data_IF_587875438616
#
_entry.id   IF_587875438616
#
_cell.length_a   1.000
_cell.length_b   1.000
_cell.length_c   1.000
_cell.angle_alpha   90.00
_cell.angle_beta   90.00
_cell.angle_gamma   90.00
#
_symmetry.space_group_name_H-M   'P 1'
#
loop_
_entity.id
_entity.type
_entity.pdbx_description
1 polymer ?
#
# COMPACT_ATOMS: atom_id res chain seq x y z
N UNK A 1 2.31 -9.31 -19.45
CA UNK A 1 2.75 -8.30 -18.47
C UNK A 1 1.82 -8.26 -17.32
N UNK A 2 2.53 -8.42 -15.98
CA UNK A 2 1.64 -8.64 -14.57
C UNK A 2 1.39 -7.04 -13.99
N UNK A 3 0.29 -6.74 -13.86
CA UNK A 3 0.46 -5.18 -12.77
C UNK A 3 0.15 -5.99 -11.61
N UNK A 4 1.03 -5.33 -10.88
CA UNK A 4 0.99 -5.92 -9.02
C UNK A 4 0.19 -4.46 -8.41
N UNK A 5 -0.98 -4.97 -7.72
CA UNK A 5 -1.81 -4.12 -7.61
C UNK A 5 -1.58 -4.59 -6.13
N UNK A 6 -1.17 -3.29 -4.86
CA UNK A 6 -0.84 -3.09 -3.66
C UNK A 6 -2.50 -3.47 -3.16
N UNK A 7 -2.63 -4.43 -2.10
CA UNK A 7 -3.57 -4.56 -1.07
C UNK A 7 -3.32 -3.85 0.24
N UNK A 8 -4.41 -3.07 0.55
CA UNK A 8 -4.18 -1.98 1.35
C UNK A 8 -2.96 -1.71 1.95
N UNK A 9 -3.13 -0.45 1.18
CA UNK A 9 -1.99 0.30 1.72
C UNK A 9 -1.59 0.84 2.87
N UNK A 10 -0.45 1.03 3.56
CA UNK A 10 0.12 1.09 4.69
C UNK A 10 -0.18 2.69 5.02
N UNK A 11 -0.57 3.05 6.33
CA UNK A 11 0.36 4.40 6.76
C UNK A 11 1.67 4.77 6.16
N UNK A 12 1.86 5.61 5.41
CA UNK A 12 3.59 6.07 4.92
C UNK A 12 4.43 6.36 6.20
N UNK A 13 3.85 6.78 7.42
CA UNK A 13 4.83 6.71 8.38
C UNK A 13 4.50 5.88 9.33
N UNK A 14 3.45 5.63 9.59
CA UNK A 14 3.32 4.87 11.15
C UNK A 14 3.09 3.33 10.46
N UNK A 15 2.75 2.66 9.25
CA UNK A 15 3.02 1.70 8.92
C UNK A 15 4.66 0.76 8.59
N UNK A 16 5.40 1.66 8.96
CA UNK A 16 6.61 1.07 8.88
C UNK A 16 7.20 1.77 10.09
N UNK A 17 8.38 0.51 10.55
CA UNK A 17 9.31 0.37 11.51
C UNK A 17 9.63 -0.40 11.72
N UNK A 18 11.13 -0.82 12.79
CA UNK A 18 12.00 -1.61 12.97
C UNK A 18 11.72 -2.97 13.31
N UNK A 19 10.60 -2.60 14.39
CA UNK A 19 9.88 -4.24 14.84
C UNK A 19 8.49 -4.61 14.47
N UNK A 20 7.83 -4.29 13.21
CA UNK A 20 6.90 -4.64 12.66
C UNK A 20 7.14 -5.66 11.90
N UNK A 21 6.84 -6.84 11.94
CA UNK A 21 6.69 -8.10 11.15
C UNK A 21 5.45 -7.91 10.39
N UNK A 22 4.31 -7.13 10.49
CA UNK A 22 3.24 -6.89 10.17
C UNK A 22 2.97 -5.67 10.51
N UNK A 23 2.56 -4.77 9.41
CA UNK A 23 2.03 -3.12 9.80
C UNK A 23 0.30 -3.55 9.74
N UNK A 24 0.20 -3.56 11.10
CA UNK A 24 -1.44 -3.15 11.18
C UNK A 24 -2.11 -1.41 11.37
N UNK A 25 -1.18 -0.87 10.70
CA UNK A 25 -1.65 0.52 10.08
C UNK A 25 -1.36 0.66 8.37
N UNK A 26 -2.64 -0.02 8.34
CA UNK A 26 -3.07 -0.01 6.85
C UNK A 26 -4.35 0.55 6.54
N UNK A 27 -4.99 0.34 5.21
CA UNK A 27 -6.54 0.72 4.95
C UNK A 27 -7.19 -0.62 5.50
N UNK A 28 -6.77 -1.72 5.81
CA UNK A 28 -7.62 -2.83 6.54
C UNK A 28 -8.61 -2.46 7.48
N UNK A 29 -9.30 -2.75 7.65
CA UNK A 29 -10.23 -2.01 8.85
C UNK A 29 -9.78 -3.16 9.79
N UNK A 30 -9.83 -4.27 9.84
CA UNK A 30 -9.34 -5.23 11.00
C UNK A 30 -8.09 -4.80 11.23
N UNK A 31 -6.97 -4.05 10.87
CA UNK A 31 -5.65 -3.94 11.05
C UNK A 31 -5.71 -2.77 11.78
N UNK A 32 -6.20 -1.72 11.67
CA UNK A 32 -6.23 -0.31 12.28
C UNK A 32 -7.20 -0.50 13.59
N UNK A 33 -8.24 -1.10 13.65
CA UNK A 33 -9.52 -1.21 14.61
C UNK A 33 -8.68 -2.13 15.67
N UNK A 34 -7.99 -3.35 15.54
CA UNK A 34 -7.43 -4.45 16.37
C UNK A 34 -6.31 -3.48 17.29
N UNK A 35 -5.36 -2.30 16.71
CA UNK A 35 -4.34 -1.76 17.02
C UNK A 35 -5.30 -0.21 17.92
N UNK A 36 -6.41 -0.36 18.27
CA UNK A 36 -6.84 0.92 18.75
C UNK A 36 -7.50 2.39 17.93
N UNK A 37 -7.26 2.11 16.56
CA UNK A 37 -8.01 3.41 15.81
C UNK A 37 -9.27 3.28 15.49
N UNK A 38 -9.75 4.27 14.84
CA UNK A 38 -11.13 4.32 14.48
C UNK A 38 -11.68 4.99 13.12
N UNK A 39 -12.52 5.29 12.73
CA UNK A 39 -12.56 5.53 11.18
C UNK A 39 -12.30 6.88 11.01
N UNK A 40 -11.93 7.81 12.50
CA UNK A 40 -10.96 9.01 11.81
C UNK A 40 -9.14 8.59 11.44
N UNK A 41 -9.02 7.58 11.80
CA UNK A 41 -7.28 6.89 11.28
C UNK A 41 -7.72 6.79 9.58
N UNK A 42 -8.78 6.02 9.71
CA UNK A 42 -9.10 5.86 8.05
C UNK A 42 -9.95 7.18 7.14
N UNK A 43 -10.00 8.27 7.18
CA UNK A 43 -10.25 9.49 7.06
C UNK A 43 -8.81 10.15 6.94
N UNK A 44 -8.34 10.21 7.82
CA UNK A 44 -6.55 10.65 7.67
C UNK A 44 -5.73 10.03 6.62
N UNK A 45 -5.68 8.43 6.76
CA UNK A 45 -5.27 8.48 5.94
C UNK A 45 -5.45 8.17 4.37
N UNK A 46 -6.74 8.17 4.04
CA UNK A 46 -7.33 8.53 2.65
C UNK A 46 -7.38 9.69 2.47
N UNK A 47 -6.93 10.72 2.99
CA UNK A 47 -6.86 12.09 3.12
C UNK A 47 -5.29 12.44 2.59
N UNK A 48 -4.46 11.58 3.30
CA UNK A 48 -2.96 11.38 3.12
C UNK A 48 -2.31 11.30 1.34
N UNK A 49 -3.77 10.03 0.96
CA UNK A 49 -3.32 9.30 -0.17
C UNK A 49 -4.02 10.05 -1.18
N UNK A 50 -5.04 10.79 -1.13
CA UNK A 50 -5.92 11.23 -2.32
C UNK A 50 -5.09 12.86 -2.54
N UNK A 51 -5.06 13.91 -1.48
CA UNK A 51 -4.62 15.29 -1.22
C UNK A 51 -2.79 15.50 -0.94
N UNK A 52 -2.20 14.61 -0.57
CA UNK A 52 -0.38 14.72 -0.37
C UNK A 52 0.34 13.84 -1.23
N UNK A 53 -0.35 13.07 -1.74
CA UNK A 53 0.23 12.23 -3.26
C UNK A 53 0.90 13.30 -4.44
N UNK A 54 1.82 13.32 -4.86
CA UNK A 54 2.51 13.84 -6.11
C UNK A 54 2.74 13.24 -7.26
N UNK A 55 1.82 12.24 -7.74
CA UNK A 55 1.94 11.29 -8.59
C UNK A 55 1.02 11.36 -10.15
N UNK A 56 1.48 10.82 -11.12
CA UNK A 56 0.61 10.87 -12.13
C UNK A 56 -1.14 10.03 -11.97
N UNK A 57 -0.83 8.85 -10.69
CA UNK A 57 -1.91 8.14 -10.40
C UNK A 57 -1.70 7.70 -8.99
N UNK A 58 -3.14 7.41 -7.96
CA UNK A 58 -2.57 6.84 -7.12
C UNK A 58 -4.15 6.04 -6.95
N UNK A 59 -3.56 4.52 -6.29
CA UNK A 59 -4.41 3.34 -6.58
C UNK A 59 -4.67 2.64 -4.70
N UNK A 60 -6.17 2.98 -4.56
CA UNK A 60 -6.55 2.51 -3.40
C UNK A 60 -6.85 0.95 -3.64
N UNK A 61 -6.90 0.25 -2.61
CA UNK A 61 -7.38 -1.28 -2.55
C UNK A 61 -8.19 -1.29 -1.16
N UNK A 62 -9.41 -1.61 -1.48
CA UNK A 62 -9.84 -1.84 0.03
C UNK A 62 -10.53 -3.20 -0.03
N UNK A 63 -10.87 -4.14 0.97
CA UNK A 63 -11.26 -5.40 1.35
C UNK A 63 -11.47 -5.82 2.66
N UNK A 64 -11.97 -6.79 3.11
CA UNK A 64 -11.86 -7.60 3.88
C UNK A 64 -11.77 -9.13 3.97
N UNK A 65 -11.06 -9.75 4.27
CA UNK A 65 -11.45 -11.79 4.58
C UNK A 65 -12.87 -12.06 4.59
N UNK A 66 -12.97 -12.52 4.03
CA UNK A 66 -14.28 -13.61 4.20
C UNK A 66 -13.97 -14.31 5.74
N UNK A 67 -15.67 -14.35 6.17
CA UNK A 67 -15.83 -15.20 7.07
C UNK A 67 -15.62 -14.33 8.52
N UNK A 68 -15.14 -14.53 9.45
CA UNK A 68 -15.45 -14.17 11.17
C UNK A 68 -14.85 -12.53 11.23
N UNK A 69 -13.98 -12.14 10.19
CA UNK A 69 -13.02 -10.65 9.46
C UNK A 69 -14.27 -9.72 8.81
N UNK A 70 -15.38 -10.65 8.06
CA UNK A 70 -16.26 -9.62 7.07
C UNK A 70 -17.06 -9.32 8.80
N UNK A 71 -17.76 -10.49 9.52
CA UNK A 71 -18.12 -10.06 10.68
C UNK A 71 -18.26 -9.08 11.56
N UNK A 72 -16.93 -9.46 11.91
CA UNK A 72 -16.91 -8.27 13.03
C UNK A 72 -16.34 -7.12 12.63
N UNK A 73 -15.94 -6.82 11.56
CA UNK A 73 -15.52 -5.30 10.76
C UNK A 73 -16.46 -4.96 10.10
N UNK A 74 -17.72 -5.40 9.40
CA UNK A 74 -18.55 -5.20 8.56
C UNK A 74 -18.95 -3.60 8.76
N UNK A 75 -19.35 -3.03 10.22
CA UNK A 75 -19.74 -1.87 9.99
C UNK A 75 -18.37 -1.09 9.85
N UNK A 76 -17.47 -0.86 9.96
CA UNK A 76 -16.38 -0.35 9.56
C UNK A 76 -15.80 -0.40 8.03
N UNK A 77 -15.98 -1.37 7.91
CA UNK A 77 -15.83 -1.92 6.28
C UNK A 77 -17.16 -1.00 5.01
N UNK A 78 -18.17 -0.80 5.82
CA UNK A 78 -19.44 0.11 5.17
C UNK A 78 -19.00 1.43 5.86
N UNK A 79 -18.21 1.97 6.56
CA UNK A 79 -18.06 3.06 6.76
C UNK A 79 -16.94 3.71 5.72
N UNK A 80 -15.87 2.92 5.35
CA UNK A 80 -14.88 3.23 4.45
C UNK A 80 -15.30 2.88 3.03
N UNK A 81 -16.77 2.32 2.56
CA UNK A 81 -17.00 1.96 1.77
C UNK A 81 -17.84 3.46 1.29
N UNK A 82 -18.95 3.86 2.37
CA UNK A 82 -19.33 5.30 2.09
C UNK A 82 -18.80 6.63 1.86
N UNK A 83 -17.35 6.44 2.77
CA UNK A 83 -16.28 7.37 1.72
C UNK A 83 -16.14 7.47 0.68
N UNK A 84 -15.50 6.23 0.15
CA UNK A 84 -15.41 5.51 -1.55
C UNK A 84 -16.60 6.30 -2.36
N UNK A 85 -17.63 6.68 -1.75
CA UNK A 85 -18.96 6.48 -2.44
C UNK A 85 -19.30 8.16 -2.60
N UNK A 86 -18.69 8.86 -1.31
CA UNK A 86 -18.76 9.89 -1.75
C UNK A 86 -17.84 10.75 -2.28
N UNK A 87 -16.55 10.33 -2.26
CA UNK A 87 -15.55 10.94 -3.29
C UNK A 87 -15.67 10.93 -4.55
N UNK A 88 -15.76 9.67 -5.11
CA UNK A 88 -16.74 8.99 -6.39
C UNK A 88 -18.00 10.15 -6.94
N UNK A 89 -18.57 10.25 -5.72
CA UNK A 89 -19.76 11.28 -6.56
C UNK A 89 -19.27 12.65 -6.60
N UNK A 90 -18.38 13.02 -5.62
CA UNK A 90 -17.54 14.52 -5.91
C UNK A 90 -16.93 14.18 -7.46
N UNK A 91 -16.78 13.37 -7.55
CA UNK A 91 -15.71 13.12 -9.11
C UNK A 91 -14.00 13.30 -8.32
N UNK A 92 -13.99 13.02 -7.41
CA UNK A 92 -12.69 13.06 -6.84
C UNK A 92 -11.53 11.63 -7.40
N UNK A 93 -12.40 11.04 -7.52
CA UNK A 93 -12.14 9.20 -7.79
C UNK A 93 -12.62 8.50 -8.71
N UNK A 94 -12.37 7.41 -8.86
CA UNK A 94 -12.93 6.62 -9.81
C UNK A 94 -12.73 5.60 -9.60
N UNK A 95 -13.76 4.95 -9.46
CA UNK A 95 -13.66 3.29 -8.75
C UNK A 95 -13.70 2.25 -10.36
N UNK A 96 -12.72 0.98 -10.15
CA UNK A 96 -12.55 0.34 -11.61
C UNK A 96 -12.60 -1.29 -11.08
N UNK A 97 -12.56 -1.94 -11.92
CA UNK A 97 -12.61 -3.50 -11.07
C UNK A 97 -10.91 -3.83 -11.38
N UNK A 98 -10.42 -4.43 -11.24
CA UNK A 98 -8.86 -4.64 -11.51
C UNK A 98 -8.33 -4.64 -13.05
N UNK A 99 -9.60 -5.78 -13.78
CA UNK A 99 -9.10 -5.30 -14.73
C UNK A 99 -9.02 -4.61 -15.72
N UNK A 100 -9.91 -3.49 -15.54
CA UNK A 100 -9.86 -1.96 -15.87
C UNK A 100 -8.68 -1.52 -15.70
N UNK A 101 -8.29 -1.59 -14.60
CA UNK A 101 -7.11 -0.60 -13.84
C UNK A 101 -5.97 -1.50 -14.87
N UNK A 102 -6.09 -2.61 -14.94
CA UNK A 102 -4.34 -3.10 -15.70
C UNK A 102 -4.89 -2.98 -16.97
N UNK A 103 -6.07 -3.00 -17.64
CA UNK A 103 -6.18 -2.31 -19.36
C UNK A 103 -5.64 -0.91 -19.07
N UNK A 104 -5.58 -0.12 -18.48
CA UNK A 104 -5.29 1.22 -18.48
C UNK A 104 -4.00 1.12 -18.65
N UNK A 105 -3.62 0.71 -16.94
CA UNK A 105 -2.13 0.59 -16.43
C UNK A 105 -0.91 0.36 -17.82
N UNK A 106 -1.21 -0.62 -18.56
CA UNK A 106 -0.75 -1.28 -19.73
C UNK A 106 -0.45 -0.37 -20.92
N UNK A 107 -2.21 0.47 -20.83
CA UNK A 107 -1.83 1.14 -22.37
C UNK A 107 -1.47 2.54 -21.88
N UNK A 108 -1.11 2.79 -20.53
CA UNK A 108 -0.55 4.09 -20.51
C UNK A 108 1.19 4.41 -20.30
N UNK A 109 1.57 2.89 -19.46
CA UNK A 109 3.09 2.95 -19.09
C UNK A 109 3.47 1.29 -19.99
N UNK A 110 3.33 1.32 -21.35
CA UNK A 110 3.38 -0.13 -22.01
C UNK A 110 5.00 -0.64 -21.58
N UNK A 111 5.63 0.19 -21.31
CA UNK A 111 7.45 -0.63 -20.58
C UNK A 111 8.02 -0.40 -19.66
N UNK A 112 7.80 0.36 -18.71
CA UNK A 112 8.05 0.54 -17.42
C UNK A 112 7.19 1.32 -16.63
N UNK A 113 7.28 0.94 -15.44
CA UNK A 113 6.56 1.51 -14.59
C UNK A 113 6.90 3.62 -14.52
N UNK A 114 6.14 3.78 -13.99
CA UNK A 114 6.41 5.20 -13.99
C UNK A 114 7.06 5.32 -12.47
N UNK A 115 8.19 6.46 -12.15
CA UNK A 115 8.45 6.16 -10.57
C UNK A 115 7.47 7.43 -10.04
N UNK A 116 7.18 7.19 -8.72
CA UNK A 116 6.01 7.52 -7.90
C UNK A 116 7.29 8.64 -6.49
N UNK A 117 6.65 9.47 -5.55
CA UNK A 117 7.46 10.47 -4.67
C UNK A 117 5.99 10.51 -3.81
N UNK A 118 6.82 10.55 -2.69
CA UNK A 118 5.36 11.17 -1.41
C UNK A 118 6.08 11.42 -0.63
N UNK A 119 5.29 12.55 0.03
CA UNK A 119 5.89 13.94 1.10
C UNK A 119 4.57 13.86 1.98
N UNK A 120 5.14 13.38 3.33
CA UNK A 120 4.23 13.50 4.44
C UNK A 120 4.54 13.76 5.78
N UNK A 121 4.34 15.12 6.17
CA UNK A 121 4.95 15.64 7.47
C UNK A 121 6.56 16.20 7.00
N UNK A 122 7.97 15.01 7.80
CA UNK A 122 8.90 15.37 7.49
C UNK A 122 9.36 14.30 6.67
N UNK A 123 8.56 13.03 6.24
CA UNK A 123 8.59 12.05 5.84
C UNK A 123 8.93 11.86 4.25
N UNK A 124 9.75 11.14 3.64
CA UNK A 124 10.48 11.27 2.06
C UNK A 124 9.81 9.88 1.45
N UNK A 125 9.61 9.34 0.84
CA UNK A 125 9.29 8.15 -0.17
C UNK A 125 9.37 8.50 -1.16
N UNK A 126 10.74 8.04 -2.32
CA UNK A 126 10.90 8.03 -3.39
C UNK A 126 10.95 6.35 -4.46
N UNK A 127 9.95 6.12 -5.43
CA UNK A 127 9.84 4.94 -5.63
C UNK A 127 10.02 5.01 -7.08
N UNK A 128 10.80 3.95 -6.98
CA UNK A 128 10.82 3.72 -9.05
C UNK A 128 11.36 2.06 -9.57
N UNK A 129 11.10 1.54 -10.58
CA UNK A 129 11.53 0.42 -10.98
C UNK A 129 12.70 -0.37 -10.48
N UNK A 130 13.81 0.73 -10.19
CA UNK A 130 15.04 0.38 -10.04
C UNK A 130 15.03 -0.11 -8.02
N UNK A 131 14.80 1.21 -7.63
CA UNK A 131 15.12 1.34 -6.41
C UNK A 131 13.99 1.88 -5.69
N UNK A 132 13.58 2.15 -4.48
CA UNK A 132 13.04 2.97 -3.08
C UNK A 132 13.90 3.46 -2.09
N UNK A 133 13.32 4.48 -1.83
CA UNK A 133 14.16 5.29 -0.48
C UNK A 133 13.28 5.59 0.22
N UNK A 134 13.69 5.63 1.34
CA UNK A 134 12.53 6.39 2.37
C UNK A 134 13.81 6.94 3.25
N UNK A 135 13.23 8.76 3.39
CA UNK A 135 14.24 9.38 4.35
C UNK A 135 12.87 10.01 5.24
N UNK A 136 13.32 9.90 6.47
CA UNK A 136 12.61 10.84 7.90
C UNK A 136 13.29 11.22 8.43
N UNK A 137 12.71 12.59 8.94
CA UNK A 137 13.36 13.28 9.66
C UNK A 137 13.50 12.77 11.46
N UNK A 138 15.08 13.03 11.98
CA UNK A 138 14.91 12.23 13.19
C UNK A 138 15.17 12.92 14.44
N UNK A 139 14.87 13.97 14.83
CA UNK A 139 15.10 15.47 15.46
C UNK A 139 15.32 16.27 14.80
N UNK A 140 16.86 16.95 14.38
CA UNK A 140 17.08 17.79 13.66
C UNK A 140 17.55 17.22 12.41
N UNK A 141 17.92 15.93 12.10
CA UNK A 141 18.50 15.33 11.27
C UNK A 141 17.67 14.45 10.43
N UNK A 142 17.68 14.28 8.77
CA UNK A 142 17.71 13.69 7.88
C UNK A 142 17.92 12.33 7.80
N UNK A 143 17.27 11.22 8.00
CA UNK A 143 17.89 9.84 8.07
C UNK A 143 17.60 9.06 7.16
N UNK A 144 18.27 8.35 6.39
CA UNK A 144 17.93 7.38 5.27
C UNK A 144 17.27 5.85 6.31
N UNK A 145 15.67 5.46 6.04
CA UNK A 145 15.48 4.40 6.99
C UNK A 145 15.50 3.82 6.08
N UNK A 146 15.20 3.69 5.01
CA UNK A 146 15.20 2.49 4.60
C UNK A 146 15.15 2.38 2.83
N UNK A 147 16.51 1.90 2.01
CA UNK A 147 16.54 1.89 0.39
C UNK A 147 16.80 0.19 0.63
N UNK A 148 15.94 0.66 -0.59
CA UNK A 148 16.09 -0.96 -1.36
C UNK A 148 16.30 -0.75 -3.14
N UNK A 149 17.36 -1.71 -3.80
CA UNK A 149 17.61 -1.88 -4.72
C UNK A 149 16.72 -3.06 -5.32
N UNK A 150 16.26 -3.10 -6.71
CA UNK A 150 15.69 -4.44 -7.27
C UNK A 150 16.74 -4.35 -8.48
N UNK A 151 17.16 -5.65 -8.10
CA UNK A 151 18.29 -6.06 -9.08
C UNK A 151 17.51 -7.44 -9.93
N UNK A 152 16.75 -6.51 -11.29
CA UNK A 152 16.37 -7.59 -12.13
C UNK A 152 15.61 -8.78 -11.67
N UNK A 153 15.55 -10.41 -12.20
CA UNK A 153 14.44 -11.48 -12.32
C UNK A 153 15.00 -12.02 -10.85
N UNK A 154 14.14 -12.20 -9.96
CA UNK A 154 14.05 -12.69 -8.94
C UNK A 154 14.72 -14.14 -9.45
N UNK A 155 16.06 -14.47 -8.62
CA UNK A 155 16.63 -16.05 -8.22
C UNK A 155 15.56 -16.97 -8.79
N UNK A 156 15.68 -17.81 -9.95
CA UNK A 156 14.92 -18.83 -10.01
C UNK A 156 14.66 -20.26 -8.83
N UNK A 157 16.17 -19.98 -8.11
CA UNK A 157 15.72 -20.86 -7.25
C UNK A 157 15.11 -20.80 -6.14
N UNK A 158 14.40 -18.89 -5.95
CA UNK A 158 13.48 -19.12 -4.74
C UNK A 158 11.98 -19.26 -5.30
N UNK A 159 11.64 -19.55 -6.48
CA UNK A 159 10.27 -20.21 -7.44
C UNK A 159 10.10 -21.59 -6.69
N UNK A 160 11.63 -22.60 -6.93
CA UNK A 160 11.55 -23.84 -6.47
C UNK A 160 12.21 -24.45 -5.49
N UNK A 161 12.24 -23.49 -4.27
CA UNK A 161 12.28 -23.36 -2.93
C UNK A 161 11.40 -24.08 -2.05
N UNK A 162 11.08 -25.64 -1.89
CA UNK A 162 10.81 -26.04 -1.25
C UNK A 162 10.35 -25.25 0.00
N UNK A 163 9.08 -24.55 0.49
CA UNK A 163 8.07 -24.21 1.09
C UNK A 163 8.13 -25.51 2.45
N UNK A 164 9.09 -25.81 2.85
CA UNK A 164 9.15 -26.66 4.49
C UNK A 164 8.26 -25.92 5.76
N UNK A 165 8.12 -24.90 5.37
CA UNK A 165 7.83 -24.13 6.91
C UNK A 165 5.76 -24.01 6.62
N UNK A 166 5.06 -24.75 7.15
CA UNK A 166 3.13 -24.56 7.01
C UNK A 166 3.27 -22.99 7.70
N UNK A 167 4.24 -21.82 8.27
CA UNK A 167 3.72 -21.05 8.78
C UNK A 167 3.84 -20.17 7.67
N UNK A 168 2.55 -19.14 7.82
CA UNK A 168 2.44 -18.21 6.93
C UNK A 168 2.51 -17.29 6.46
N UNK A 169 4.36 -17.53 6.97
CA UNK A 169 5.55 -15.98 6.64
C UNK A 169 6.42 -17.06 5.41
N UNK A 170 5.45 -16.91 3.90
CA UNK A 170 6.62 -16.86 3.34
C UNK A 170 7.52 -15.64 3.49
N UNK A 171 8.77 -15.91 3.05
CA UNK A 171 9.85 -14.86 3.06
C UNK A 171 9.09 -14.17 1.77
N UNK A 172 8.51 -12.59 2.43
CA UNK A 172 8.29 -11.93 1.34
C UNK A 172 9.20 -11.43 0.59
N UNK A 173 9.88 -11.83 -0.50
CA UNK A 173 10.35 -10.87 -1.37
C UNK A 173 9.39 -9.90 -1.68
N UNK A 174 10.08 -8.93 -1.02
CA UNK A 174 9.43 -7.26 -1.03
C UNK A 174 9.41 -7.27 -3.03
N UNK A 175 8.59 -7.71 -3.54
CA UNK A 175 8.58 -7.39 -5.09
C UNK A 175 7.44 -5.89 -4.55
N UNK A 176 7.72 -5.72 -4.42
CA UNK A 176 7.91 -3.75 -4.42
C UNK A 176 6.51 -3.82 -5.80
N UNK A 177 5.89 -3.16 -4.89
CA UNK A 177 4.93 -2.19 -5.00
C UNK A 177 5.69 -0.59 -5.64
N UNK A 178 4.63 -1.08 -6.80
CA UNK A 178 4.46 -0.26 -7.73
C UNK A 178 3.37 0.50 -7.44
#
# INVERSE_FOLDING_TARGET
PIVNIQWAQRHPTLGYGKEIKYSRQSFQANDYINNGFDSAYFDNLLDIYINQQKTDFIQITLGLEAGQEARAFFQEFNYQLDQIKNLKNQGEIKTVTVSEFSDWYHNTYPGISPSHYFFHQDNFWYMSPKFRVFIAKDGQEFKLKDLRYYQGIPNKDYFYADNNAFLGSAPSVSTMNL
#
